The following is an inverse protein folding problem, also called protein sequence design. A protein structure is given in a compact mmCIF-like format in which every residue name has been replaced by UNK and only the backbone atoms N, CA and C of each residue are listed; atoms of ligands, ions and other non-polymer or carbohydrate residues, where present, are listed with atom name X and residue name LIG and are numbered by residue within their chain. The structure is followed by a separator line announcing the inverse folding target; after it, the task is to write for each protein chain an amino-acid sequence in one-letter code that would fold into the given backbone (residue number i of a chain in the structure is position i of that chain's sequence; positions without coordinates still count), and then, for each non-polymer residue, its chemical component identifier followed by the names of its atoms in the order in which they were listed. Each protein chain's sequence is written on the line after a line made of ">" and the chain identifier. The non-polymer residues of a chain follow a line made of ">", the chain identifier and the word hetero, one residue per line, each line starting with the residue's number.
data_IF_882277261795
#
_entry.id   IF_882277261795
#
_cell.length_a   1.000
_cell.length_b   1.000
_cell.length_c   1.000
_cell.angle_alpha   90.00
_cell.angle_beta   90.00
_cell.angle_gamma   90.00
#
_symmetry.space_group_name_H-M   'P 1'
#
loop_
_entity.id
_entity.type
_entity.pdbx_description
1 polymer ?
#
# COMPACT_ATOMS: atom_id res chain seq x y z
N UNK A 1 3.15 23.60 1.97
CA UNK A 1 3.40 22.74 0.53
C UNK A 1 2.22 22.21 -0.83
N UNK A 2 1.11 21.42 -0.31
CA UNK A 2 0.05 21.62 -0.55
C UNK A 2 -0.85 22.86 -1.51
N UNK A 3 -0.84 23.87 -0.58
CA UNK A 3 -1.39 25.26 -1.32
C UNK A 3 -0.33 25.71 -2.11
N UNK A 4 0.49 25.58 -2.27
CA UNK A 4 1.61 25.98 -3.00
C UNK A 4 1.53 25.52 -4.57
N UNK A 5 1.25 24.16 -4.40
CA UNK A 5 1.07 23.54 -5.24
C UNK A 5 -0.16 23.54 -6.34
N UNK A 6 -1.32 23.43 -5.86
CA UNK A 6 -2.40 24.08 -5.71
C UNK A 6 -2.31 25.16 -6.65
N UNK A 7 -2.03 26.15 -6.30
CA UNK A 7 -1.79 27.72 -6.67
C UNK A 7 -1.08 27.44 -8.22
N UNK A 8 0.09 26.96 -8.52
CA UNK A 8 0.60 26.52 -9.32
C UNK A 8 -0.03 26.03 -10.41
N UNK A 9 -1.07 25.50 -10.55
CA UNK A 9 -2.18 24.73 -11.59
C UNK A 9 -3.30 25.46 -11.95
N UNK A 10 -3.30 25.68 -13.06
CA UNK A 10 -4.44 26.73 -13.49
C UNK A 10 -5.80 25.96 -13.43
N UNK A 11 -6.56 26.38 -12.42
CA UNK A 11 -8.06 25.78 -12.36
C UNK A 11 -8.76 24.76 -13.74
N UNK A 12 -8.64 25.97 -14.53
CA UNK A 12 -9.31 25.53 -15.85
C UNK A 12 -8.55 24.14 -16.49
N UNK A 13 -7.58 23.78 -15.93
CA UNK A 13 -7.36 22.44 -16.41
C UNK A 13 -7.44 21.42 -15.71
N UNK A 14 -7.15 21.37 -14.04
CA UNK A 14 -7.05 20.34 -12.88
C UNK A 14 -7.02 21.26 -11.88
N UNK A 15 -7.72 20.45 -10.91
CA UNK A 15 -7.41 21.01 -9.30
C UNK A 15 -7.29 19.70 -8.68
N UNK A 16 -6.53 20.14 -7.22
CA UNK A 16 -6.07 19.27 -6.72
C UNK A 16 -7.37 19.26 -5.38
N UNK A 17 -7.57 18.69 -4.98
CA UNK A 17 -8.77 18.43 -3.59
C UNK A 17 -8.06 18.18 -2.42
N UNK A 18 -8.33 18.64 -1.31
CA UNK A 18 -7.39 18.46 -0.26
C UNK A 18 -7.92 16.85 0.13
N UNK A 19 -9.63 17.06 0.22
CA UNK A 19 -10.18 15.98 0.93
C UNK A 19 -9.63 14.12 -0.09
N UNK A 20 -9.40 14.52 -0.73
CA UNK A 20 -8.55 13.16 -1.84
C UNK A 20 -7.06 13.02 -1.82
N UNK A 21 -6.34 13.91 -0.85
CA UNK A 21 -4.69 14.19 -1.00
C UNK A 21 -4.29 13.88 0.58
N UNK A 22 -3.14 13.38 0.50
CA UNK A 22 -2.64 12.90 1.79
C UNK A 22 -1.13 13.65 1.40
N UNK A 23 -1.04 14.14 2.67
CA UNK A 23 0.80 14.97 3.12
C UNK A 23 1.31 14.15 4.42
N UNK A 24 2.41 13.68 4.20
CA UNK A 24 2.57 13.29 5.67
C UNK A 24 4.35 14.04 5.70
N UNK A 25 4.50 14.38 6.95
CA UNK A 25 5.62 15.33 6.95
C UNK A 25 6.90 14.45 8.23
N UNK A 26 7.86 14.63 7.68
CA UNK A 26 8.83 14.05 8.90
C UNK A 26 9.54 14.85 9.48
N UNK A 27 9.09 15.05 10.53
CA UNK A 27 10.08 16.13 11.28
C UNK A 27 10.76 15.73 12.79
N UNK A 28 10.95 16.10 13.63
CA UNK A 28 11.97 16.10 15.08
C UNK A 28 10.65 14.95 15.77
N UNK A 29 9.43 15.47 15.50
CA UNK A 29 8.24 14.82 16.25
C UNK A 29 7.85 13.57 15.82
N UNK A 30 7.37 13.25 14.43
CA UNK A 30 7.35 12.36 13.78
C UNK A 30 8.40 12.06 12.54
N UNK A 31 8.99 10.49 13.18
CA UNK A 31 10.06 10.12 12.73
C UNK A 31 10.01 9.04 11.28
N UNK A 32 8.32 8.94 11.23
CA UNK A 32 8.50 8.39 9.88
C UNK A 32 7.56 8.97 8.76
N UNK A 33 8.14 8.44 7.99
CA UNK A 33 7.00 9.35 6.06
C UNK A 33 6.16 8.21 5.58
N UNK A 34 4.99 8.64 5.69
CA UNK A 34 3.52 7.43 5.46
C UNK A 34 3.35 8.21 3.61
N UNK A 35 3.26 7.48 2.92
CA UNK A 35 2.67 7.10 1.41
C UNK A 35 2.11 6.31 0.89
N UNK A 36 1.02 6.47 0.05
CA UNK A 36 0.39 5.26 -0.63
C UNK A 36 0.64 5.17 -2.03
N UNK A 37 1.01 4.18 -2.94
CA UNK A 37 1.55 4.27 -4.19
C UNK A 37 1.18 2.45 -4.78
N UNK A 38 -0.04 2.64 -5.70
CA UNK A 38 -0.23 2.07 -6.42
C UNK A 38 -1.23 0.80 -5.80
N UNK A 39 -1.50 1.36 -4.39
CA UNK A 39 -2.67 0.57 -4.08
C UNK A 39 -1.21 -0.07 -3.05
N UNK A 40 -0.43 0.14 -2.48
CA UNK A 40 0.56 -0.58 -1.15
C UNK A 40 0.79 0.81 -0.51
N UNK A 41 0.27 0.99 0.77
CA UNK A 41 0.32 1.75 2.07
C UNK A 41 1.78 1.27 2.55
N UNK A 42 2.70 2.51 2.48
CA UNK A 42 4.11 2.00 2.38
C UNK A 42 4.45 3.14 3.67
N UNK A 43 4.95 2.81 4.82
CA UNK A 43 5.67 3.39 6.08
C UNK A 43 7.19 3.67 6.41
N UNK A 44 8.29 4.81 6.07
CA UNK A 44 9.37 4.58 5.74
C UNK A 44 9.79 4.90 7.38
N UNK A 45 10.57 4.22 8.15
CA UNK A 45 11.29 4.51 9.08
C UNK A 45 12.65 4.79 8.97
N UNK A 46 13.31 5.61 9.13
CA UNK A 46 14.94 5.96 9.00
C UNK A 46 15.84 5.28 10.19
N UNK A 47 17.18 4.83 10.56
CA UNK A 47 17.54 3.47 11.46
C UNK A 47 17.84 4.69 12.38
N UNK A 48 17.91 5.65 12.07
CA UNK A 48 18.74 6.76 13.16
C UNK A 48 17.36 7.09 14.23
N UNK A 49 16.79 7.40 13.91
CA UNK A 49 15.05 7.43 14.62
C UNK A 49 14.79 6.52 15.79
N UNK A 50 15.21 4.95 14.99
CA UNK A 50 14.62 4.12 16.14
C UNK A 50 15.11 4.07 17.56
N UNK A 51 14.62 4.58 18.46
CA UNK A 51 14.92 4.58 20.18
C UNK A 51 15.23 3.44 20.62
N UNK A 52 14.70 2.22 20.15
CA UNK A 52 15.21 0.70 20.62
C UNK A 52 14.98 -0.68 20.41
N UNK A 53 15.14 -0.71 19.22
CA UNK A 53 15.23 -1.48 18.44
C UNK A 53 16.08 -2.28 17.50
N UNK A 54 17.03 -3.31 17.68
CA UNK A 54 17.34 -3.88 16.39
C UNK A 54 17.16 -4.08 15.66
N UNK A 55 17.14 -4.24 14.34
CA UNK A 55 16.57 -4.40 13.25
C UNK A 55 15.58 -5.64 13.74
N UNK A 56 14.19 -6.13 13.88
CA UNK A 56 13.57 -7.41 14.21
C UNK A 56 13.44 -7.85 12.48
N UNK A 57 14.29 -8.83 12.12
CA UNK A 57 14.17 -9.15 10.60
C UNK A 57 12.67 -10.05 10.67
N UNK A 58 11.67 -9.23 10.55
CA UNK A 58 10.28 -9.60 9.96
C UNK A 58 10.12 -9.55 8.21
N UNK A 59 9.52 -10.97 8.27
CA UNK A 59 9.58 -11.63 6.52
C UNK A 59 8.27 -9.98 6.48
N UNK A 60 8.38 -9.44 5.21
CA UNK A 60 7.82 -8.53 4.44
C UNK A 60 7.79 -6.95 4.49
N UNK A 61 8.97 -7.00 5.15
CA UNK A 61 9.43 -5.20 5.74
C UNK A 61 11.13 -5.21 4.93
N UNK A 62 10.55 -4.19 3.67
CA UNK A 62 11.56 -3.61 2.77
C UNK A 62 12.89 -2.87 3.13
N UNK A 63 14.13 -3.71 3.20
CA UNK A 63 15.63 -3.15 3.77
C UNK A 63 15.97 -1.77 2.48
N UNK A 64 16.25 -0.82 2.65
CA UNK A 64 16.56 0.26 2.37
C UNK A 64 17.74 0.23 2.08
N UNK A 65 18.74 0.29 1.56
CA UNK A 65 20.24 0.24 0.62
C UNK A 65 20.54 1.75 0.46
N UNK A 66 21.24 2.45 1.41
CA UNK A 66 22.36 3.60 0.70
C UNK A 66 22.81 2.95 -0.30
N UNK A 67 22.71 3.72 -1.81
CA UNK A 67 23.63 3.63 -2.60
C UNK A 67 25.60 3.58 -2.50
N UNK A 68 25.74 4.62 -2.06
CA UNK A 68 26.66 5.19 -1.58
C UNK A 68 27.83 4.38 -0.46
N UNK A 69 26.95 4.12 0.91
CA UNK A 69 27.85 3.58 1.32
C UNK A 69 27.70 2.00 1.71
N UNK A 70 26.64 1.15 0.73
CA UNK A 70 26.12 0.05 0.85
C UNK A 70 25.45 0.04 2.33
N UNK A 71 24.62 0.48 2.92
CA UNK A 71 24.44 0.29 4.47
C UNK A 71 23.60 0.57 4.93
N UNK A 72 22.71 -0.62 5.20
CA UNK A 72 20.86 -0.42 5.51
C UNK A 72 20.20 0.78 6.74
N UNK A 73 19.95 1.74 5.52
CA UNK A 73 19.60 3.03 6.29
C UNK A 73 18.40 2.92 6.56
N UNK A 74 17.69 2.75 5.95
CA UNK A 74 15.89 3.05 6.28
C UNK A 74 15.29 1.23 6.12
N UNK A 75 14.24 1.23 6.76
CA UNK A 75 13.03 -0.11 6.62
C UNK A 75 11.77 1.03 6.03
N UNK A 76 11.44 -0.11 5.01
CA UNK A 76 9.62 0.49 4.61
C UNK A 76 8.78 -1.03 4.72
N UNK A 77 8.12 -0.64 5.63
CA UNK A 77 7.00 -1.30 6.08
C UNK A 77 5.65 -1.49 5.04
N UNK A 78 5.35 -2.56 4.37
CA UNK A 78 4.37 -2.02 3.40
C UNK A 78 2.90 -3.08 3.95
N UNK A 79 2.00 -2.46 3.45
CA UNK A 79 0.65 -2.90 3.68
C UNK A 79 0.02 -2.71 2.55
N UNK A 80 -1.32 -3.42 2.32
CA UNK A 80 -2.16 -3.39 1.37
C UNK A 80 -3.20 -2.31 1.77
N UNK A 81 -3.47 -1.06 0.46
CA UNK A 81 -4.15 -0.56 0.95
C UNK A 81 -5.50 -0.30 1.22
N UNK A 82 -6.85 0.08 1.92
CA UNK A 82 -8.30 -0.26 2.09
C UNK A 82 -9.07 -0.29 0.91
N UNK A 83 -8.84 0.62 -0.10
CA UNK A 83 -9.26 0.79 -1.20
C UNK A 83 -8.99 -0.25 -2.37
N UNK A 84 -7.87 -1.31 -2.04
CA UNK A 84 -7.49 -2.30 -3.26
C UNK A 84 -8.15 -3.63 -2.46
N UNK A 85 -8.24 -3.45 -1.15
CA UNK A 85 -9.05 -4.54 -0.05
C UNK A 85 -10.49 -4.64 -0.40
N UNK A 86 -10.88 -3.32 -0.71
CA UNK A 86 -12.54 -3.21 -1.16
C UNK A 86 -12.76 -3.45 -2.81
N UNK A 87 -11.70 -3.27 -3.21
CA UNK A 87 -12.20 -3.64 -4.86
C UNK A 87 -11.83 -5.48 -4.49
N UNK A 88 -10.97 -5.74 -4.35
CA UNK A 88 -10.79 -7.41 -4.11
C UNK A 88 -12.43 -7.94 -3.92
N UNK A 89 -12.59 -7.49 -2.64
CA UNK A 89 -13.63 -7.73 -2.12
C UNK A 89 -15.26 -7.52 -2.63
N UNK A 90 -15.25 -6.43 -3.82
CA UNK A 90 -16.20 -6.00 -4.46
C UNK A 90 -15.95 -7.14 -5.42
N UNK A 91 -14.86 -7.28 -6.16
CA UNK A 91 -14.55 -8.24 -7.45
C UNK A 91 -15.27 -9.92 -6.46
N UNK A 92 -15.18 -10.25 -5.38
CA UNK A 92 -15.71 -11.47 -4.93
C UNK A 92 -17.13 -11.72 -4.76
N UNK A 93 -17.61 -10.52 -4.60
CA UNK A 93 -19.49 -10.10 -4.44
C UNK A 93 -19.79 -10.30 -6.26
N UNK A 94 -19.08 -9.58 -7.19
CA UNK A 94 -19.43 -9.72 -8.78
C UNK A 94 -19.06 -10.96 -9.24
N UNK A 95 -18.23 -12.44 -8.74
CA UNK A 95 -18.10 -13.20 -8.83
C UNK A 95 -19.35 -14.20 -8.51
N UNK A 96 -19.75 -14.00 -7.63
CA UNK A 96 -21.00 -14.39 -6.70
C UNK A 96 -22.25 -14.05 -7.05
N UNK A 97 -22.26 -12.74 -7.68
CA UNK A 97 -23.78 -12.52 -7.94
C UNK A 97 -24.13 -12.99 -9.82
N UNK A 98 -22.94 -13.10 -10.13
CA UNK A 98 -23.02 -13.53 -11.46
C UNK A 98 -23.25 -14.95 -11.98
N UNK A 99 -23.36 -15.57 -10.77
CA UNK A 99 -23.03 -17.52 -10.55
C UNK A 99 -24.15 -17.91 -10.81
N UNK A 100 -24.96 -17.27 -11.34
CA UNK A 100 -27.00 -17.93 -11.06
C UNK A 100 -26.83 -19.45 -11.16
N UNK A 101 -26.39 -20.04 -12.63
CA UNK A 101 -26.63 -21.11 -13.26
C UNK A 101 -25.24 -21.75 -13.63
N UNK A 102 -24.23 -21.36 -13.19
CA UNK A 102 -22.75 -21.97 -13.73
C UNK A 102 -22.33 -23.16 -13.21
N UNK A 103 -21.63 -23.79 -13.59
CA UNK A 103 -20.91 -24.74 -13.74
C UNK A 103 -19.84 -24.28 -11.89
N UNK A 104 -19.68 -25.42 -10.62
CA UNK A 104 -18.77 -24.95 -9.66
C UNK A 104 -17.32 -24.85 -10.16
N UNK A 105 -17.15 -25.37 -11.13
CA UNK A 105 -15.77 -25.47 -11.70
C UNK A 105 -15.75 -24.11 -12.23
N UNK A 106 -16.54 -22.87 -12.80
CA UNK A 106 -16.16 -22.05 -13.28
C UNK A 106 -16.20 -21.28 -12.34
N UNK A 107 -17.13 -21.11 -11.20
CA UNK A 107 -16.73 -20.45 -10.16
C UNK A 107 -15.30 -20.41 -9.17
N UNK A 108 -15.07 -21.54 -9.53
CA UNK A 108 -13.53 -21.85 -8.53
C UNK A 108 -12.38 -21.13 -9.51
N UNK A 109 -12.73 -21.73 -10.72
CA UNK A 109 -11.87 -21.12 -11.92
C UNK A 109 -11.86 -19.56 -11.89
N UNK A 110 -13.07 -18.75 -11.65
CA UNK A 110 -12.83 -17.10 -11.34
C UNK A 110 -12.24 -16.80 -9.83
N UNK A 111 -12.57 -17.45 -9.02
CA UNK A 111 -11.40 -17.37 -7.89
C UNK A 111 -10.87 -17.25 -7.42
N UNK A 112 -9.99 -18.24 -8.60
CA UNK A 112 -8.77 -18.61 -8.24
C UNK A 112 -7.86 -17.77 -9.15
N UNK A 113 -8.28 -17.45 -10.40
CA UNK A 113 -7.88 -16.20 -10.93
C UNK A 113 -7.66 -14.90 -10.14
N UNK A 114 -8.70 -14.40 -9.63
CA UNK A 114 -8.81 -12.94 -8.80
C UNK A 114 -7.58 -13.28 -7.95
N UNK A 115 -7.85 -14.17 -6.86
CA UNK A 115 -6.75 -14.59 -5.51
C UNK A 115 -5.60 -14.65 -6.07
N UNK A 116 -5.20 -15.46 -7.15
CA UNK A 116 -3.79 -15.42 -7.95
C UNK A 116 -3.58 -13.78 -8.43
N UNK A 117 -4.09 -13.12 -8.90
CA UNK A 117 -4.37 -11.74 -8.88
C UNK A 117 -3.80 -10.69 -7.78
N UNK A 118 -4.21 -10.88 -6.79
CA UNK A 118 -4.39 -9.93 -5.64
C UNK A 118 -2.74 -10.48 -5.39
N UNK A 119 -2.25 -11.94 -4.98
CA UNK A 119 -1.43 -12.20 -4.10
C UNK A 119 -0.30 -12.43 -4.70
N UNK A 120 -0.30 -12.51 -6.27
CA UNK A 120 0.81 -12.11 -7.39
C UNK A 120 1.56 -10.59 -7.26
N UNK A 121 0.36 -9.49 -7.46
CA UNK A 121 0.70 -8.49 -7.46
C UNK A 121 1.42 -7.68 -5.51
N UNK A 122 0.34 -8.22 -4.73
CA UNK A 122 1.11 -7.47 -3.22
C UNK A 122 2.16 -8.48 -2.44
N UNK A 123 2.26 -9.83 -2.86
CA UNK A 123 2.88 -10.70 -2.39
C UNK A 123 2.86 -10.46 -0.39
N UNK A 124 4.29 -9.90 -0.36
CA UNK A 124 4.64 -9.72 0.81
C UNK A 124 3.96 -9.04 2.04
N UNK A 125 2.98 -8.20 1.09
CA UNK A 125 2.33 -7.06 1.60
C UNK A 125 1.30 -7.60 2.54
N UNK A 126 0.43 -8.82 1.85
CA UNK A 126 -0.60 -9.10 2.23
C UNK A 126 -0.02 -9.65 3.79
N UNK A 127 0.87 -10.29 4.43
CA UNK A 127 1.46 -10.72 5.43
C UNK A 127 0.89 -9.58 6.19
N UNK A 128 1.38 -8.59 6.08
CA UNK A 128 1.05 -7.35 7.21
C UNK A 128 -0.23 -6.81 7.35
N UNK A 129 -1.19 -7.22 6.58
CA UNK A 129 -2.49 -6.88 6.87
C UNK A 129 -3.36 -7.90 7.26
N UNK A 130 -3.54 -7.70 8.41
CA UNK A 130 -4.69 -8.60 9.46
C UNK A 130 -6.14 -8.66 9.08
N UNK A 131 -6.59 -7.53 8.23
CA UNK A 131 -7.64 -7.39 8.26
C UNK A 131 -7.75 -8.02 6.42
N UNK A 132 -6.73 -8.25 5.97
CA UNK A 132 -7.31 -9.28 4.64
C UNK A 132 -7.42 -10.74 5.04
N UNK A 133 -6.91 -11.31 5.94
CA UNK A 133 -7.07 -12.54 6.36
C UNK A 133 -7.96 -12.98 7.17
#
# INVERSE_FOLDING_TARGET
>A
VFWEMQNRLPRSVTNLVWDNSFASIYSKDNPNVLFNMCGFEIRILPKIRTFQEEFTQREGVWKLQNDATKEMTAQAFLKVDNEAQKQFENRCRTILMASGSTTFTKIANKWNTNLIGMMTYFREAVIHTDALL
#
